data_IF_082349426889
#
_entry.id   IF_082349426889
#
_cell.length_a   1.000
_cell.length_b   1.000
_cell.length_c   1.000
_cell.angle_alpha   90.00
_cell.angle_beta   90.00
_cell.angle_gamma   90.00
#
_symmetry.space_group_name_H-M   'P 1'
#
loop_
_entity.id
_entity.type
_entity.pdbx_description
1 polymer ?
#
# COMPACT_ATOMS: atom_id res chain seq x y z
N UNK A 1 0.41 -28.37 -26.61
CA UNK A 1 0.46 -29.77 -26.29
C UNK A 1 1.42 -29.95 -25.40
N UNK A 2 1.40 -30.68 -24.29
CA UNK A 2 1.81 -31.10 -23.22
C UNK A 2 3.42 -31.48 -23.23
N UNK A 3 3.65 -32.10 -25.06
CA UNK A 3 4.89 -32.64 -24.77
C UNK A 3 6.01 -31.09 -25.54
N UNK A 4 5.36 -30.01 -26.30
CA UNK A 4 6.01 -28.83 -26.22
C UNK A 4 6.49 -28.28 -25.30
N UNK A 5 5.92 -28.46 -24.04
CA UNK A 5 6.39 -27.47 -23.20
C UNK A 5 7.17 -28.47 -21.92
N UNK A 6 7.41 -29.88 -22.52
CA UNK A 6 8.51 -30.95 -21.19
C UNK A 6 9.57 -30.59 -22.66
N UNK A 7 9.74 -30.22 -23.74
CA UNK A 7 10.60 -30.62 -24.41
C UNK A 7 11.40 -28.68 -24.20
N UNK A 8 10.71 -27.85 -24.42
CA UNK A 8 11.37 -26.68 -24.23
C UNK A 8 11.45 -25.92 -22.77
N UNK A 9 11.54 -26.44 -22.09
CA UNK A 9 11.57 -26.24 -20.54
C UNK A 9 12.06 -25.00 -19.95
N UNK A 10 10.59 -24.31 -19.62
CA UNK A 10 10.88 -22.92 -19.63
C UNK A 10 12.19 -22.66 -18.70
N UNK A 11 13.20 -21.52 -19.36
CA UNK A 11 14.28 -21.08 -18.58
C UNK A 11 14.20 -19.54 -17.91
N UNK A 12 14.74 -19.08 -17.08
CA UNK A 12 14.68 -17.94 -16.32
C UNK A 12 15.04 -16.57 -17.44
N UNK A 13 15.69 -17.00 -18.72
CA UNK A 13 15.71 -16.44 -19.60
C UNK A 13 14.82 -15.85 -20.66
N UNK A 14 13.99 -16.93 -20.86
CA UNK A 14 12.54 -16.97 -21.48
C UNK A 14 11.52 -15.90 -20.31
N UNK A 15 11.57 -16.15 -18.95
CA UNK A 15 10.38 -15.40 -18.39
C UNK A 15 11.19 -13.64 -18.07
N UNK A 16 12.49 -13.30 -18.28
CA UNK A 16 13.04 -12.60 -17.63
C UNK A 16 12.87 -12.40 -16.51
N UNK A 17 12.77 -12.64 -15.50
CA UNK A 17 12.38 -12.50 -14.13
C UNK A 17 13.36 -11.93 -13.61
N UNK A 18 14.36 -11.60 -13.81
CA UNK A 18 15.98 -11.23 -12.99
C UNK A 18 15.68 -9.41 -13.67
N UNK A 19 15.07 -8.96 -14.55
CA UNK A 19 14.86 -8.03 -14.71
C UNK A 19 13.27 -7.37 -14.22
N UNK A 20 12.62 -8.12 -14.21
CA UNK A 20 11.11 -7.49 -13.38
C UNK A 20 10.93 -7.73 -11.81
N UNK A 21 12.04 -8.51 -11.42
CA UNK A 21 12.49 -8.26 -10.04
C UNK A 21 13.23 -7.56 -9.71
N UNK A 22 14.06 -7.33 -9.90
CA UNK A 22 15.38 -6.12 -10.25
C UNK A 22 14.49 -4.30 -10.20
N UNK A 23 14.03 -4.51 -10.83
CA UNK A 23 12.82 -3.08 -10.91
C UNK A 23 11.66 -2.96 -10.19
N UNK A 24 11.13 -4.25 -9.46
CA UNK A 24 10.29 -4.02 -8.14
C UNK A 24 11.05 -3.51 -7.06
N UNK A 25 11.94 -3.71 -6.77
CA UNK A 25 12.85 -3.11 -5.61
C UNK A 25 13.58 -2.03 -5.45
N UNK A 26 13.89 -1.63 -7.02
CA UNK A 26 14.82 -0.69 -6.85
C UNK A 26 13.37 0.74 -6.91
N UNK A 27 11.76 0.23 -7.21
CA UNK A 27 11.19 1.34 -7.48
C UNK A 27 10.27 1.63 -6.41
N UNK A 28 10.31 0.87 -4.98
CA UNK A 28 9.83 0.83 -3.87
C UNK A 28 10.27 2.61 -3.05
N UNK A 29 11.34 3.32 -3.12
CA UNK A 29 11.69 3.88 -2.53
C UNK A 29 11.45 4.96 -3.23
N UNK A 30 11.74 5.00 -4.45
CA UNK A 30 11.26 5.94 -5.71
C UNK A 30 9.84 6.43 -5.83
N UNK A 31 8.66 5.64 -5.57
CA UNK A 31 7.35 5.77 -5.14
C UNK A 31 7.08 6.25 -3.95
N UNK A 32 7.81 5.76 -2.82
CA UNK A 32 7.77 6.60 -1.35
C UNK A 32 8.05 7.89 -1.12
N UNK A 33 8.81 8.52 -1.84
CA UNK A 33 9.61 9.91 -2.23
C UNK A 33 8.42 10.38 -3.14
N UNK A 34 7.52 9.88 -4.17
CA UNK A 34 6.61 11.13 -5.12
C UNK A 34 5.27 10.73 -4.38
N UNK A 35 5.24 9.36 -3.86
CA UNK A 35 3.38 9.65 -2.87
C UNK A 35 3.91 10.45 -1.90
N UNK A 36 4.71 10.89 -1.19
CA UNK A 36 4.81 11.97 -0.13
C UNK A 36 4.58 13.24 -0.58
N UNK A 37 5.85 13.62 -2.26
CA UNK A 37 5.62 15.13 -2.77
C UNK A 37 4.24 15.55 -2.90
N UNK A 38 3.65 14.59 -3.35
CA UNK A 38 1.94 14.42 -4.29
C UNK A 38 1.28 14.44 -3.20
N UNK A 39 1.36 13.98 -1.71
CA UNK A 39 0.25 13.68 -0.80
C UNK A 39 0.77 15.46 -0.05
N UNK A 40 1.66 15.90 0.11
CA UNK A 40 1.82 17.38 0.03
C UNK A 40 1.49 18.65 -0.12
N UNK A 41 1.77 18.06 -1.79
CA UNK A 41 0.86 19.10 -2.53
C UNK A 41 -0.63 18.91 -2.17
N UNK A 42 -1.59 17.98 -2.58
CA UNK A 42 -2.61 17.74 -1.86
C UNK A 42 -3.22 18.57 -1.27
N UNK A 43 -2.84 18.17 -0.03
CA UNK A 43 -2.57 19.12 1.58
C UNK A 43 -2.55 20.45 1.72
N UNK A 44 -1.73 20.94 0.70
CA UNK A 44 -1.33 22.62 0.74
C UNK A 44 -2.27 23.22 0.10
N UNK A 45 -2.79 22.72 -0.88
CA UNK A 45 -4.50 22.70 -1.59
C UNK A 45 -5.79 22.60 -0.97
N UNK A 46 -5.85 21.81 -0.17
CA UNK A 46 -6.87 21.82 1.08
C UNK A 46 -7.33 23.37 1.72
N UNK A 47 -8.29 23.60 1.36
CA UNK A 47 -8.77 24.98 2.28
C UNK A 47 -9.38 24.44 3.98
N UNK A 48 -9.20 25.13 4.70
CA UNK A 48 -9.75 24.73 6.26
C UNK A 48 -11.00 24.64 6.07
N UNK A 49 -11.98 25.56 5.44
CA UNK A 49 -13.39 25.56 5.39
C UNK A 49 -13.57 24.26 4.84
N UNK A 50 -12.63 23.45 4.37
CA UNK A 50 -13.60 21.78 3.47
C UNK A 50 -13.56 21.07 4.86
N UNK A 51 -12.70 21.45 6.03
CA UNK A 51 -12.78 20.59 6.88
C UNK A 51 -13.98 20.85 8.41
N UNK A 52 -15.06 19.89 8.27
CA UNK A 52 -15.60 20.37 9.98
C UNK A 52 -15.07 19.06 11.04
N UNK A 53 -15.41 19.31 12.19
CA UNK A 53 -15.26 18.37 13.14
C UNK A 53 -16.51 18.62 13.92
N UNK A 54 -16.99 16.85 13.62
CA UNK A 54 -18.06 16.47 14.45
C UNK A 54 -18.14 16.49 15.93
N UNK A 55 -19.83 16.52 16.07
CA UNK A 55 -19.65 15.93 17.85
C UNK A 55 -19.27 14.83 18.23
N UNK A 56 -19.21 14.59 19.19
CA UNK A 56 -18.57 13.14 20.02
C UNK A 56 -19.74 12.12 19.64
N UNK A 57 -19.01 11.05 19.02
CA UNK A 57 -19.77 10.06 19.01
C UNK A 57 -19.76 8.07 19.45
N UNK A 58 -20.52 7.47 19.83
CA UNK A 58 -20.24 6.22 20.06
C UNK A 58 -20.23 5.51 18.84
N UNK A 59 -19.06 4.75 18.48
CA UNK A 59 -18.62 3.68 17.01
C UNK A 59 -18.12 2.72 17.74
N UNK A 60 -18.52 1.78 16.96
CA UNK A 60 -17.89 0.07 16.98
C UNK A 60 -17.15 -0.13 15.84
N UNK A 61 -15.95 -0.30 16.81
CA UNK A 61 -14.85 -0.84 15.65
C UNK A 61 -14.38 -2.43 16.22
N UNK A 62 -14.66 -3.19 15.02
CA UNK A 62 -14.34 -4.78 15.42
C UNK A 62 -14.23 -5.30 16.96
N UNK A 63 -15.78 -5.22 16.97
CA UNK A 63 -16.59 -5.66 18.41
C UNK A 63 -16.52 -4.21 19.42
N UNK A 64 -15.23 -3.85 19.85
CA UNK A 64 -15.29 -2.59 20.76
C UNK A 64 -15.83 -1.33 20.50
N UNK A 65 -15.91 -0.41 21.19
CA UNK A 65 -16.52 0.65 21.82
C UNK A 65 -15.94 1.78 21.83
N UNK A 66 -15.82 2.57 20.80
CA UNK A 66 -15.32 3.98 21.43
C UNK A 66 -15.48 5.26 21.03
N UNK A 67 -15.37 6.28 21.88
CA UNK A 67 -15.67 7.36 21.99
C UNK A 67 -15.16 8.77 21.48
N UNK A 68 -15.61 8.86 20.36
CA UNK A 68 -14.30 10.04 19.30
C UNK A 68 -15.31 11.02 18.49
N UNK A 69 -14.68 11.96 18.26
CA UNK A 69 -15.00 13.20 17.46
C UNK A 69 -14.54 12.98 16.23
N UNK A 70 -15.18 12.55 15.10
CA UNK A 70 -14.81 12.74 13.79
C UNK A 70 -14.53 13.77 12.81
N UNK A 71 -13.53 13.77 12.30
CA UNK A 71 -13.42 15.10 11.51
C UNK A 71 -13.66 14.38 10.05
N UNK A 72 -14.78 15.59 8.92
CA UNK A 72 -15.27 15.42 7.72
C UNK A 72 -14.72 16.10 6.95
N UNK A 73 -13.59 16.27 5.51
CA UNK A 73 -13.29 16.65 4.67
C UNK A 73 -14.57 16.61 3.81
N UNK A 74 -14.52 17.54 2.92
CA UNK A 74 -15.98 17.61 1.90
C UNK A 74 -15.02 18.92 1.08
N UNK A 75 -14.73 17.88 0.10
CA UNK A 75 -14.43 19.02 -1.95
C UNK A 75 -16.03 18.95 -2.32
N UNK A 76 -15.94 20.07 -3.52
CA UNK A 76 -16.74 20.31 -3.99
C UNK A 76 -16.13 19.93 -5.18
N UNK A 77 -16.53 20.03 -6.24
CA UNK A 77 -16.31 19.58 -7.93
C UNK A 77 -15.14 20.81 -8.14
N UNK A 78 -15.51 22.23 -7.81
CA UNK A 78 -14.79 23.34 -7.78
C UNK A 78 -13.10 22.83 -7.18
N UNK A 79 -12.85 22.28 -6.02
CA UNK A 79 -11.68 22.09 -4.88
C UNK A 79 -11.23 20.98 -5.66
N UNK A 80 -11.78 19.89 -5.98
CA UNK A 80 -11.48 18.76 -6.77
C UNK A 80 -10.89 19.33 -8.50
N UNK A 81 -11.43 19.82 -9.43
CA UNK A 81 -10.85 20.77 -10.47
C UNK A 81 -9.41 21.43 -10.11
N UNK A 82 -9.28 22.08 -9.26
CA UNK A 82 -8.32 22.85 -8.59
C UNK A 82 -7.44 21.98 -8.02
N UNK A 83 -7.43 20.92 -7.35
CA UNK A 83 -6.44 20.18 -6.74
C UNK A 83 -5.99 19.13 -8.10
N UNK A 84 -6.62 18.51 -8.58
CA UNK A 84 -6.38 17.96 -10.24
C UNK A 84 -5.15 18.47 -10.93
N UNK A 85 -5.94 19.90 -11.39
CA UNK A 85 -5.06 21.43 -12.26
C UNK A 85 -3.66 21.13 -11.45
N UNK A 86 -3.60 21.38 -10.09
CA UNK A 86 -2.17 21.39 -9.19
C UNK A 86 -1.65 20.36 -9.65
N UNK A 87 -1.99 19.28 -9.55
CA UNK A 87 -1.38 17.48 -9.23
C UNK A 87 -0.56 17.81 -10.81
N UNK A 88 -1.00 17.84 -12.13
CA UNK A 88 -0.63 17.77 -12.87
C UNK A 88 0.45 18.61 -13.77
N UNK A 89 -0.30 19.99 -12.61
CA UNK A 89 1.32 21.35 -13.37
C UNK A 89 2.07 20.68 -12.34
N UNK A 90 2.15 20.08 -11.21
CA UNK A 90 3.61 19.75 -10.69
C UNK A 90 4.14 18.59 -11.64
N UNK A 91 3.04 17.27 -11.67
CA UNK A 91 4.13 16.07 -12.32
C UNK A 91 4.37 16.43 -13.74
N UNK A 92 4.14 17.50 -14.74
CA UNK A 92 4.60 17.82 -15.85
C UNK A 92 5.78 18.46 -15.50
N UNK A 93 6.57 18.81 -14.43
CA UNK A 93 8.16 19.34 -14.16
C UNK A 93 8.47 18.74 -13.33
N UNK A 94 8.29 17.71 -12.50
CA UNK A 94 8.60 16.64 -12.26
C UNK A 94 9.95 15.44 -12.67
N UNK A 95 11.16 15.37 -12.34
CA UNK A 95 12.06 14.56 -13.09
C UNK A 95 12.03 13.38 -12.33
N UNK A 96 11.20 13.34 -11.29
CA UNK A 96 11.66 11.74 -10.79
C UNK A 96 10.27 11.12 -11.06
N UNK A 97 9.63 11.66 -11.43
CA UNK A 97 7.97 10.96 -11.65
C UNK A 97 8.58 10.66 -13.31
N UNK A 98 9.10 11.72 -14.10
CA UNK A 98 9.57 11.21 -15.39
C UNK A 98 10.29 10.28 -15.57
N UNK A 99 11.51 10.15 -14.82
CA UNK A 99 12.37 9.01 -15.00
C UNK A 99 11.74 7.83 -14.57
N UNK A 100 11.00 7.91 -13.39
CA UNK A 100 9.70 6.38 -13.19
C UNK A 100 8.77 6.10 -14.07
N UNK A 101 8.61 6.96 -14.72
CA UNK A 101 7.36 6.37 -16.01
C UNK A 101 8.48 5.76 -17.18
N UNK A 102 9.40 6.74 -17.29
CA UNK A 102 10.49 6.10 -18.80
C UNK A 102 10.86 4.92 -18.37
N UNK A 103 11.51 4.61 -16.93
CA UNK A 103 12.04 3.01 -16.75
C UNK A 103 10.71 2.09 -17.06
N UNK A 104 9.63 2.79 -16.82
CA UNK A 104 8.48 1.59 -16.78
C UNK A 104 8.13 1.54 -18.47
N UNK A 105 8.93 1.64 -19.13
CA UNK A 105 8.76 1.78 -20.64
C UNK A 105 7.31 2.87 -21.28
N UNK A 106 6.88 3.56 -20.93
CA UNK A 106 5.97 4.61 -20.79
C UNK A 106 6.53 5.93 -21.70
N UNK A 107 7.52 5.45 -22.73
CA UNK A 107 8.50 6.28 -23.24
C UNK A 107 7.99 6.65 -24.87
N UNK A 108 7.10 7.76 -25.46
CA UNK A 108 7.68 8.71 -26.40
C UNK A 108 6.98 10.31 -26.09
N UNK A 109 5.87 10.21 -25.48
CA UNK A 109 5.08 11.38 -25.15
C UNK A 109 4.97 11.99 -24.12
N UNK A 110 5.50 11.70 -22.66
CA UNK A 110 5.27 11.84 -21.52
C UNK A 110 4.53 13.52 -20.79
N UNK A 111 5.33 14.00 -21.53
CA UNK A 111 5.36 15.63 -20.83
C UNK A 111 4.26 16.08 -22.18
N UNK A 112 4.00 15.72 -23.55
CA UNK A 112 2.60 15.73 -24.18
C UNK A 112 1.54 15.75 -23.81
N UNK A 113 1.30 14.31 -23.42
CA UNK A 113 0.51 13.85 -22.30
C UNK A 113 -0.35 14.14 -21.12
N UNK A 114 0.88 14.77 -20.56
CA UNK A 114 0.54 15.70 -19.03
C UNK A 114 -0.24 17.14 -19.70
N UNK A 115 0.70 17.44 -20.69
CA UNK A 115 0.07 18.75 -20.91
C UNK A 115 -1.56 18.87 -21.93
N UNK A 116 -1.71 17.98 -22.57
CA UNK A 116 -3.10 17.38 -22.89
C UNK A 116 -4.03 17.07 -22.11
N UNK A 117 -3.22 16.68 -20.97
CA UNK A 117 -4.43 16.63 -19.53
C UNK A 117 -4.40 17.84 -18.91
N UNK A 118 -3.44 18.50 -18.79
CA UNK A 118 -4.00 19.62 -18.45
C UNK A 118 -4.96 20.71 -18.83
N UNK A 119 -4.75 20.96 -20.29
CA UNK A 119 -5.31 21.63 -21.15
C UNK A 119 -6.80 21.37 -20.78
N UNK A 120 -6.97 19.76 -21.45
CA UNK A 120 -8.63 19.07 -21.15
C UNK A 120 -8.99 19.70 -19.56
N UNK A 121 -8.46 19.47 -18.73
CA UNK A 121 -8.79 19.59 -17.39
C UNK A 121 -8.98 21.24 -17.14
N UNK A 122 -8.65 22.51 -17.91
CA UNK A 122 -8.61 23.48 -17.80
C UNK A 122 -9.93 23.95 -18.85
N UNK A 123 -10.17 23.15 -19.90
CA UNK A 123 -11.47 23.00 -20.76
C UNK A 123 -12.68 22.16 -19.47
N UNK A 124 -12.54 21.88 -19.37
CA UNK A 124 -13.49 20.83 -18.71
C UNK A 124 -14.15 21.57 -17.81
N UNK A 125 -15.39 21.48 -17.62
CA UNK A 125 -16.83 22.40 -16.41
C UNK A 125 -16.47 21.64 -15.43
N UNK A 126 -16.42 22.61 -14.33
CA UNK A 126 -16.20 22.22 -12.76
C UNK A 126 -17.21 21.35 -12.23
N UNK A 127 -18.58 21.07 -12.64
CA UNK A 127 -19.88 20.20 -12.55
C UNK A 127 -19.47 18.86 -13.40
N UNK A 128 -18.27 18.41 -14.25
CA UNK A 128 -17.95 17.41 -14.54
C UNK A 128 -16.95 16.42 -14.02
N UNK A 129 -16.74 17.59 -12.95
CA UNK A 129 -15.32 16.64 -11.64
C UNK A 129 -15.98 16.03 -10.40
N UNK A 130 -15.83 15.00 -9.46
CA UNK A 130 -16.50 14.52 -8.72
C UNK A 130 -16.17 15.59 -7.36
N UNK A 131 -17.26 15.26 -6.59
CA UNK A 131 -17.48 15.44 -5.26
C UNK A 131 -16.50 14.38 -4.47
N UNK A 132 -16.27 14.72 -3.16
CA UNK A 132 -15.21 14.19 -2.27
C UNK A 132 -15.76 14.44 -0.49
N UNK A 133 -16.63 13.40 -0.24
CA UNK A 133 -16.64 13.36 1.81
C UNK A 133 -15.65 12.31 2.11
N UNK A 134 -14.69 12.78 3.46
CA UNK A 134 -13.69 11.72 4.01
C UNK A 134 -14.19 12.13 5.18
N UNK A 135 -14.61 10.90 5.89
CA UNK A 135 -15.01 11.37 7.46
C UNK A 135 -14.21 9.84 7.88
N UNK A 136 -13.22 10.38 8.85
CA UNK A 136 -12.36 9.44 9.74
C UNK A 136 -12.99 10.09 10.95
N UNK A 137 -12.45 8.65 12.19
CA UNK A 137 -12.65 8.62 13.37
C UNK A 137 -11.44 8.13 13.59
N UNK A 138 -10.93 9.44 15.14
CA UNK A 138 -9.55 8.93 15.78
C UNK A 138 -9.39 8.92 17.02
N UNK A 139 -8.74 7.53 17.62
CA UNK A 139 -8.60 7.73 18.54
C UNK A 139 -6.79 7.27 19.52
N UNK A 140 -6.58 8.16 20.16
CA UNK A 140 -5.02 7.72 20.48
C UNK A 140 -4.20 7.86 19.15
N UNK A 141 -4.36 9.25 18.15
CA UNK A 141 -3.74 9.67 16.77
C UNK A 141 -3.97 8.05 15.96
N UNK A 142 -4.80 7.32 15.99
CA UNK A 142 -5.22 6.15 15.09
C UNK A 142 -6.32 6.37 14.40
N UNK A 143 -6.07 6.10 13.16
CA UNK A 143 -7.41 6.24 11.99
C UNK A 143 -8.22 4.82 12.46
N UNK A 144 -9.28 4.78 13.31
CA UNK A 144 -9.42 3.45 13.74
C UNK A 144 -10.77 3.33 12.85
N UNK A 145 -11.89 4.42 11.92
CA UNK A 145 -12.68 3.96 11.05
C UNK A 145 -12.41 5.34 10.27
N UNK A 146 -12.98 4.98 8.79
CA UNK A 146 -12.53 5.70 7.86
C UNK A 146 -14.04 5.71 6.73
N UNK A 147 -14.90 6.58 6.66
CA UNK A 147 -15.58 6.95 5.58
C UNK A 147 -15.88 7.39 4.67
N UNK A 148 -15.19 7.34 2.97
CA UNK A 148 -15.31 8.13 1.74
C UNK A 148 -16.23 7.92 1.02
N UNK A 149 -16.59 9.22 0.38
CA UNK A 149 -17.44 9.08 -0.46
C UNK A 149 -16.95 9.74 -1.53
N UNK A 150 -17.10 9.11 -2.88
CA UNK A 150 -16.96 10.10 -4.15
C UNK A 150 -18.10 9.84 -5.06
N UNK A 151 -18.68 11.03 -5.51
CA UNK A 151 -19.66 11.04 -6.64
C UNK A 151 -19.31 11.68 -7.77
N UNK A 152 -19.71 10.83 -8.53
CA UNK A 152 -19.50 11.58 -10.35
C UNK A 152 -20.18 12.81 -10.34
N UNK A 153 -20.26 12.82 -12.04
CA UNK A 153 -21.34 14.05 -12.55
C UNK A 153 -22.73 13.70 -12.81
N UNK A 154 -22.58 12.04 -12.74
CA UNK A 154 -23.90 11.61 -12.89
C UNK A 154 -24.23 11.30 -11.22
N UNK A 155 -23.90 11.38 -10.35
CA UNK A 155 -24.39 11.35 -9.35
C UNK A 155 -23.87 9.79 -8.59
N UNK A 156 -23.46 9.04 -9.32
CA UNK A 156 -22.83 7.28 -9.11
C UNK A 156 -22.06 7.65 -7.62
N UNK A 157 -22.45 6.84 -6.78
CA UNK A 157 -21.46 6.97 -5.58
C UNK A 157 -20.21 5.96 -5.74
N UNK A 158 -18.74 6.30 -5.74
CA UNK A 158 -18.19 4.94 -5.12
C UNK A 158 -17.76 5.24 -3.31
N UNK A 159 -18.55 4.44 -2.48
CA UNK A 159 -18.44 4.34 -0.73
C UNK A 159 -17.25 3.25 -0.72
N UNK A 160 -15.96 3.92 0.13
CA UNK A 160 -14.61 3.24 1.01
C UNK A 160 -15.38 3.59 2.15
N UNK A 161 -15.32 1.92 3.19
CA UNK A 161 -15.63 2.00 4.75
C UNK A 161 -14.83 1.31 5.10
N UNK A 162 -14.03 1.26 5.89
CA UNK A 162 -13.17 0.60 7.12
C UNK A 162 -13.18 0.98 8.55
N UNK A 163 -12.84 0.16 9.02
CA UNK A 163 -11.89 -0.09 10.40
C UNK A 163 -10.50 -0.66 10.35
N UNK A 164 -9.70 0.21 11.01
CA UNK A 164 -8.50 -0.65 11.91
C UNK A 164 -8.20 -0.58 13.12
N UNK A 165 -7.60 -1.40 13.73
CA UNK A 165 -6.88 -1.56 14.84
C UNK A 165 -5.59 -1.89 14.99
N UNK A 166 -4.85 -0.94 15.51
CA UNK A 166 -3.14 -1.24 15.69
C UNK A 166 -3.20 -1.44 17.54
N UNK A 167 -2.78 -2.37 17.78
CA UNK A 167 -2.01 -2.94 19.20
C UNK A 167 -0.89 -3.10 18.67
N UNK A 168 0.16 -3.36 20.25
CA UNK A 168 1.76 -3.92 20.56
C UNK A 168 1.72 -5.46 19.36
N UNK A 169 0.55 -5.90 19.41
CA UNK A 169 0.65 -7.69 19.27
C UNK A 169 -0.19 -7.88 18.20
N UNK A 170 -0.77 -6.71 17.92
CA UNK A 170 -2.41 -7.17 16.91
C UNK A 170 -2.60 -6.11 16.03
N UNK A 171 -2.43 -6.60 14.54
CA UNK A 171 -3.30 -5.51 13.57
C UNK A 171 -4.72 -6.43 12.77
N UNK A 172 -5.34 -5.51 13.00
CA UNK A 172 -6.93 -5.95 12.50
C UNK A 172 -7.54 -4.84 11.24
N UNK A 173 -7.61 -5.18 10.07
CA UNK A 173 -8.11 -4.43 9.06
C UNK A 173 -9.41 -5.25 8.54
N UNK A 174 -10.40 -4.18 8.37
CA UNK A 174 -11.42 -4.56 7.55
C UNK A 174 -12.06 -3.29 6.93
N UNK A 175 -12.00 -3.56 5.27
CA UNK A 175 -12.22 -2.76 4.47
C UNK A 175 -12.93 -3.09 3.77
N UNK A 176 -14.16 -1.96 2.70
CA UNK A 176 -15.18 -2.44 1.77
C UNK A 176 -15.15 -1.16 0.83
N UNK A 177 -14.65 -0.99 -0.79
CA UNK A 177 -14.85 -0.46 -1.76
C UNK A 177 -16.41 -0.89 -2.41
N UNK A 178 -17.30 -0.09 -1.95
CA UNK A 178 -18.69 -0.19 -2.56
C UNK A 178 -18.80 0.71 -3.77
N UNK A 179 -19.42 0.05 -5.44
CA UNK A 179 -19.57 0.73 -6.51
C UNK A 179 -20.68 0.45 -6.40
N UNK A 180 -21.72 2.03 -6.50
CA UNK A 180 -22.78 1.74 -6.99
C UNK A 180 -23.40 1.58 -8.52
N UNK A 181 -22.25 1.68 -9.41
CA UNK A 181 -22.21 1.61 -10.81
C UNK A 181 -20.52 0.97 -10.79
N UNK A 182 -20.37 -0.46 -11.39
CA UNK A 182 -18.84 -0.52 -12.16
C UNK A 182 -18.51 -0.65 -13.40
N UNK A 183 -17.73 0.01 -14.12
CA UNK A 183 -17.31 0.78 -14.97
C UNK A 183 -17.45 -0.38 -16.13
N UNK A 184 -17.00 -1.35 -15.77
CA UNK A 184 -16.54 -2.53 -16.66
C UNK A 184 -17.99 -3.71 -16.82
N UNK A 185 -18.77 -3.61 -15.60
CA UNK A 185 -19.88 -4.55 -15.47
C UNK A 185 -21.44 -3.91 -15.70
N UNK A 186 -21.31 -2.20 -15.25
CA UNK A 186 -22.42 -1.46 -15.12
C UNK A 186 -23.43 -2.21 -13.90
N UNK A 187 -23.16 -3.21 -13.22
CA UNK A 187 -23.77 -3.71 -12.32
C UNK A 187 -22.98 -3.28 -10.76
N UNK A 188 -23.48 -3.39 -9.38
CA UNK A 188 -22.99 -2.88 -8.48
C UNK A 188 -22.07 -4.04 -8.30
N UNK A 189 -20.98 -3.46 -7.71
CA UNK A 189 -19.29 -3.94 -7.32
C UNK A 189 -18.89 -3.74 -6.03
N UNK A 190 -18.85 -4.72 -5.10
CA UNK A 190 -18.22 -4.37 -4.07
C UNK A 190 -16.85 -5.62 -3.87
N UNK A 191 -15.71 -4.69 -3.11
CA UNK A 191 -14.85 -5.17 -3.03
C UNK A 191 -13.95 -5.24 -1.50
N UNK A 192 -13.57 -6.52 -0.98
CA UNK A 192 -13.23 -6.23 0.89
C UNK A 192 -11.61 -6.60 0.70
N UNK A 193 -11.67 -5.86 1.87
CA UNK A 193 -9.89 -6.43 2.21
C UNK A 193 -10.09 -6.37 3.98
N UNK A 194 -9.71 -7.99 4.32
CA UNK A 194 -10.01 -7.84 5.43
C UNK A 194 -8.54 -8.64 6.17
N UNK A 195 -8.26 -8.84 6.98
CA UNK A 195 -7.22 -9.36 7.91
C UNK A 195 -6.72 -9.35 9.23
N UNK A 196 -5.59 -10.05 9.78
CA UNK A 196 -5.41 -10.10 10.97
C UNK A 196 -3.91 -10.28 11.17
N UNK A 197 -2.73 -9.56 11.52
CA UNK A 197 -1.24 -10.07 11.41
C UNK A 197 -1.36 -10.08 13.68
N UNK A 198 -1.07 -11.05 13.46
CA UNK A 198 -0.75 -11.21 15.29
C UNK A 198 0.60 -11.78 15.71
N UNK A 199 1.23 -10.94 16.45
CA UNK A 199 2.39 -11.59 16.99
C UNK A 199 2.24 -12.32 18.23
N UNK A 200 2.75 -13.88 18.41
CA UNK A 200 2.80 -14.61 19.27
C UNK A 200 4.08 -14.63 20.21
N UNK A 201 4.05 -15.55 21.13
CA UNK A 201 5.37 -15.50 22.36
C UNK A 201 6.63 -15.85 20.35
N UNK A 202 7.68 -15.91 21.77
CA UNK A 202 9.14 -16.54 20.58
C UNK A 202 9.41 -15.65 19.45
N UNK A 203 8.79 -14.77 19.18
CA UNK A 203 9.21 -13.80 18.31
C UNK A 203 8.27 -14.36 16.39
N UNK A 204 6.97 -15.20 16.65
CA UNK A 204 6.19 -15.68 15.73
C UNK A 204 5.04 -14.90 15.25
N UNK A 205 4.86 -14.84 14.14
CA UNK A 205 3.84 -14.01 13.76
C UNK A 205 2.98 -14.61 12.80
N UNK A 206 1.58 -14.70 13.10
CA UNK A 206 0.55 -14.79 11.85
C UNK A 206 -0.10 -13.98 11.28
N UNK A 207 -0.77 -14.09 10.02
CA UNK A 207 -0.92 -12.99 9.11
C UNK A 207 -2.11 -13.70 8.35
N UNK A 208 -3.24 -13.34 8.44
CA UNK A 208 -4.39 -13.99 7.89
C UNK A 208 -4.88 -13.20 7.16
N UNK A 209 -4.94 -12.66 5.81
CA UNK A 209 -5.74 -11.80 4.75
C UNK A 209 -6.23 -12.35 3.64
N UNK A 210 -7.71 -11.44 3.41
CA UNK A 210 -8.55 -12.18 2.35
C UNK A 210 -8.72 -10.98 1.88
N UNK A 211 -8.80 -10.85 0.42
CA UNK A 211 -9.47 -10.12 -0.45
C UNK A 211 -10.81 -10.53 -1.18
N UNK A 212 -11.73 -9.78 -1.47
CA UNK A 212 -12.62 -10.58 -2.17
C UNK A 212 -13.22 -9.49 -2.89
N UNK A 213 -13.85 -9.76 -4.08
CA UNK A 213 -14.74 -9.42 -5.16
C UNK A 213 -16.21 -9.89 -5.08
N UNK A 214 -17.09 -9.08 -5.31
CA UNK A 214 -18.26 -9.71 -4.93
C UNK A 214 -19.07 -8.45 -5.87
N UNK A 215 -19.90 -9.20 -6.90
CA UNK A 215 -21.00 -8.81 -8.21
C UNK A 215 -22.24 -9.61 -8.00
N UNK A 216 -23.22 -8.81 -8.66
CA UNK A 216 -24.46 -9.78 -8.57
C UNK A 216 -24.25 -11.34 -8.98
N UNK A 217 -23.59 -11.31 -10.31
CA UNK A 217 -23.24 -13.04 -10.60
C UNK A 217 -21.95 -13.60 -10.63
N UNK A 218 -21.01 -12.91 -9.67
CA UNK A 218 -19.77 -13.50 -9.43
C UNK A 218 -19.62 -13.40 -8.08
N UNK A 219 -18.42 -13.72 -7.65
CA UNK A 219 -17.82 -13.82 -6.14
C UNK A 219 -16.20 -14.26 -6.19
N UNK A 220 -15.15 -13.58 -6.18
CA UNK A 220 -13.89 -14.11 -5.96
C UNK A 220 -13.17 -14.07 -5.00
N UNK A 221 -12.49 -14.07 -4.50
CA UNK A 221 -11.75 -14.68 -3.04
C UNK A 221 -10.25 -15.18 -3.73
N UNK A 222 -9.25 -14.07 -2.71
CA UNK A 222 -7.75 -14.66 -2.62
C UNK A 222 -7.88 -14.10 -1.60
N UNK A 223 -6.84 -15.51 -0.69
CA UNK A 223 -7.04 -15.57 1.11
C UNK A 223 -4.99 -16.50 1.34
N UNK A 224 -4.41 -15.30 1.97
CA UNK A 224 -3.38 -15.27 2.05
C UNK A 224 -3.37 -15.86 3.50
N UNK A 225 -2.96 -16.92 3.95
CA UNK A 225 -2.19 -17.26 5.65
C UNK A 225 -0.67 -17.36 5.80
N UNK A 226 0.36 -16.59 6.45
CA UNK A 226 1.63 -16.98 6.57
C UNK A 226 1.66 -16.92 8.19
N UNK A 227 2.88 -17.77 8.37
CA UNK A 227 3.40 -17.92 9.81
C UNK A 227 5.11 -17.66 9.67
N UNK A 228 5.35 -16.79 10.18
CA UNK A 228 6.74 -15.80 10.00
C UNK A 228 7.34 -16.09 11.66
N UNK A 229 8.53 -16.59 11.43
CA UNK A 229 9.46 -17.01 12.55
C UNK A 229 10.70 -16.23 12.44
N UNK A 230 10.95 -15.42 13.43
CA UNK A 230 12.39 -14.03 13.42
C UNK A 230 12.98 -14.73 15.01
N UNK A 231 14.39 -15.56 14.59
CA UNK A 231 15.49 -15.86 15.09
C UNK A 231 16.84 -14.98 15.15
N UNK A 232 17.10 -14.10 15.91
CA UNK A 232 18.31 -12.97 15.17
C UNK A 232 18.14 -12.29 13.77
N UNK A 233 18.70 -12.81 13.00
CA UNK A 233 19.07 -12.20 11.30
C UNK A 233 18.05 -13.49 10.87
N UNK A 234 17.75 -14.31 11.47
CA UNK A 234 16.87 -15.33 10.23
C UNK A 234 15.50 -14.71 10.61
N UNK A 235 15.02 -15.64 9.80
CA UNK A 235 13.44 -14.94 8.99
C UNK A 235 12.96 -16.32 8.41
N UNK A 236 12.15 -17.34 9.03
CA UNK A 236 11.36 -18.13 8.10
C UNK A 236 9.72 -17.81 8.03
N UNK A 237 9.62 -17.65 6.65
CA UNK A 237 8.20 -17.78 6.21
C UNK A 237 7.71 -18.88 5.79
N UNK A 238 6.18 -19.51 6.39
CA UNK A 238 5.75 -20.53 5.94
C UNK A 238 4.09 -20.41 5.73
N UNK A 239 4.06 -20.49 4.79
CA UNK A 239 2.68 -19.72 4.08
C UNK A 239 1.59 -20.37 2.85
N UNK A 240 0.52 -19.90 2.59
CA UNK A 240 -0.23 -20.64 1.38
C UNK A 240 -1.33 -19.26 1.07
N UNK A 241 -1.51 -19.39 0.12
CA UNK A 241 -2.41 -18.14 -1.18
C UNK A 241 -3.61 -19.53 -1.62
N UNK A 242 -4.54 -18.99 -1.64
CA UNK A 242 -5.49 -20.04 -1.65
C UNK A 242 -6.30 -19.00 -2.72
N UNK A 243 -6.82 -19.38 -3.91
CA UNK A 243 -7.24 -18.52 -4.92
C UNK A 243 -8.99 -19.13 -5.25
N UNK A 244 -9.84 -17.96 -5.35
CA UNK A 244 -11.41 -19.11 -5.78
C UNK A 244 -11.19 -17.66 -7.00
N UNK A 245 -11.38 -17.98 -8.43
CA UNK A 245 -11.54 -16.58 -9.21
C UNK A 245 -12.66 -16.53 -9.58
N UNK A 246 -13.93 -17.53 -9.18
CA UNK A 246 -15.39 -17.12 -9.69
C UNK A 246 -16.10 -17.99 -8.18
N UNK A 247 -17.33 -17.89 -8.62
CA UNK A 247 -18.36 -18.11 -7.48
C UNK A 247 -18.23 -20.02 -7.63
N UNK A 248 -18.24 -20.67 -8.51
CA UNK A 248 -18.05 -22.02 -9.24
C UNK A 248 -16.55 -22.91 -9.18
N UNK A 249 -15.60 -21.52 -9.31
CA UNK A 249 -14.52 -22.04 -9.40
C UNK A 249 -13.87 -23.16 -8.25
N UNK A 250 -13.02 -24.48 -8.40
CA UNK A 250 -12.54 -24.71 -7.57
C UNK A 250 -11.31 -23.86 -6.74
N UNK A 251 -11.13 -24.26 -5.31
CA UNK A 251 -10.08 -23.08 -4.41
C UNK A 251 -8.75 -24.16 -5.18
N UNK A 252 -7.80 -23.20 -5.77
CA UNK A 252 -6.51 -23.36 -6.36
C UNK A 252 -5.56 -22.62 -4.85
N UNK A 253 -4.54 -23.61 -5.05
CA UNK A 253 -3.46 -23.77 -2.97
C UNK A 253 -1.97 -23.58 -3.99
N UNK A 254 -1.71 -22.38 -3.41
CA UNK A 254 -0.14 -22.35 -3.91
C UNK A 254 0.13 -22.57 -2.03
N UNK A 255 1.28 -23.34 -1.99
CA UNK A 255 2.23 -23.20 -0.71
C UNK A 255 3.67 -22.29 -0.98
N UNK A 256 4.07 -21.69 -0.09
CA UNK A 256 5.75 -20.81 0.03
C UNK A 256 6.18 -21.38 1.56
N UNK A 257 7.28 -21.08 0.97
CA UNK A 257 8.51 -21.59 2.26
C UNK A 257 9.38 -20.00 1.88
N UNK A 258 9.79 -19.43 2.33
CA UNK A 258 10.76 -18.50 2.62
C UNK A 258 11.74 -18.76 3.68
N UNK A 259 13.24 -18.81 3.31
CA UNK A 259 13.91 -18.69 4.62
C UNK A 259 14.86 -17.52 4.05
N UNK A 260 15.12 -16.40 5.29
CA UNK A 260 15.89 -15.37 4.80
C UNK A 260 17.18 -15.18 6.02
N UNK A 261 18.16 -15.00 5.86
CA UNK A 261 19.40 -14.80 6.29
C UNK A 261 19.88 -13.88 6.16
N UNK A 262 20.42 -12.69 7.23
CA UNK A 262 20.51 -11.35 6.97
C UNK A 262 21.98 -10.88 7.59
N UNK A 263 23.30 -11.16 6.89
CA UNK A 263 24.02 -10.87 7.15
C UNK A 263 24.69 -9.16 7.23
N UNK A 264 23.95 -8.31 9.16
CA UNK A 264 24.51 -7.15 8.84
C UNK A 264 25.56 -6.77 8.73
N UNK A 265 26.88 -7.39 9.67
CA UNK A 265 27.80 -6.93 9.66
C UNK A 265 28.64 -7.00 7.65
N UNK A 266 28.62 -7.88 6.77
CA UNK A 266 28.34 -7.69 5.65
C UNK A 266 27.87 -7.59 4.63
N UNK A 267 26.28 -6.56 5.12
CA UNK A 267 25.39 -5.84 4.65
C UNK A 267 24.95 -6.70 3.64
N UNK A 268 25.33 -8.28 3.44
CA UNK A 268 24.18 -9.26 2.92
C UNK A 268 22.81 -9.41 3.46
N UNK A 269 22.14 -9.89 2.38
CA UNK A 269 21.37 -11.17 2.49
C UNK A 269 20.78 -11.95 1.39
N UNK A 270 20.47 -13.27 2.01
CA UNK A 270 20.03 -14.12 1.32
C UNK A 270 18.98 -14.62 1.21
N UNK A 271 18.43 -14.95 0.43
CA UNK A 271 16.84 -15.54 0.59
C UNK A 271 16.93 -16.83 -0.54
N UNK A 272 15.87 -18.21 0.02
CA UNK A 272 15.35 -19.41 -0.34
C UNK A 272 14.23 -19.32 -0.28
N UNK A 273 13.41 -18.86 -1.34
CA UNK A 273 11.37 -19.10 -1.49
C UNK A 273 11.44 -20.34 -2.61
N UNK A 274 10.68 -21.47 -1.54
CA UNK A 274 10.34 -22.17 -2.27
C UNK A 274 8.78 -22.15 -2.31
N UNK A 275 8.26 -22.08 -3.80
CA UNK A 275 6.57 -22.00 -4.24
C UNK A 275 6.06 -23.43 -4.62
N UNK A 276 5.32 -23.88 -4.10
CA UNK A 276 4.38 -25.31 -4.18
C UNK A 276 3.18 -25.04 -4.97
N UNK A 277 2.86 -25.21 -6.22
CA UNK A 277 1.76 -25.30 -6.80
C UNK A 277 0.91 -26.81 -7.50
N UNK A 278 0.16 -27.00 -6.70
CA UNK A 278 -0.70 -28.03 -6.84
C UNK A 278 -1.91 -27.60 -7.80
N UNK A 279 -1.37 -28.59 -9.03
CA UNK A 279 -1.99 -28.43 -10.28
C UNK A 279 -1.93 -29.92 -10.84
N UNK A 280 -3.55 -30.41 -10.96
CA UNK A 280 -3.74 -31.89 -11.02
C UNK A 280 -2.87 -32.63 -10.08
N UNK A 281 -2.60 -34.07 -10.61
CA UNK A 281 -1.82 -35.06 -9.66
C UNK A 281 -0.60 -34.73 -9.56
N UNK A 282 0.15 -33.83 -10.16
CA UNK A 282 1.59 -33.58 -9.99
C UNK A 282 2.19 -32.07 -9.50
N UNK A 283 2.88 -32.29 -8.14
CA UNK A 283 3.17 -30.69 -7.36
C UNK A 283 4.14 -29.82 -8.53
N UNK A 284 4.27 -29.25 -8.51
CA UNK A 284 5.12 -28.11 -9.48
C UNK A 284 5.77 -27.26 -8.22
N UNK A 285 7.24 -27.61 -8.16
CA UNK A 285 7.52 -26.65 -7.16
C UNK A 285 8.85 -25.81 -7.60
N UNK A 286 8.40 -24.22 -7.60
CA UNK A 286 9.57 -23.41 -7.84
C UNK A 286 10.56 -23.09 -6.55
N UNK A 287 12.00 -23.06 -6.81
CA UNK A 287 13.05 -22.37 -6.42
C UNK A 287 13.61 -21.42 -6.62
N UNK A 288 13.41 -20.29 -5.88
CA UNK A 288 13.68 -18.98 -5.98
C UNK A 288 15.10 -18.66 -4.80
N UNK A 289 16.13 -18.99 -5.56
CA UNK A 289 17.30 -18.01 -4.39
C UNK A 289 17.88 -16.99 -4.80
N UNK A 290 17.96 -15.60 -4.09
CA UNK A 290 18.39 -14.76 -4.10
C UNK A 290 20.00 -14.46 -3.16
N UNK A 291 20.69 -13.87 -3.25
CA UNK A 291 21.60 -13.20 -3.03
C UNK A 291 21.67 -11.66 -2.80
N UNK A 292 21.13 -10.42 -2.28
CA UNK A 292 21.98 -9.39 -2.20
C UNK A 292 23.42 -8.83 -1.40
N UNK A 293 23.80 -7.66 -1.97
CA UNK A 293 24.68 -7.12 -0.81
C UNK A 293 24.20 -5.45 -1.15
N UNK A 294 24.15 -4.94 -0.41
CA UNK A 294 24.35 -3.54 0.06
C UNK A 294 25.55 -3.13 -0.77
N UNK A 295 26.19 -2.00 -1.60
CA UNK A 295 26.78 -1.75 -2.29
C UNK A 295 27.52 -1.03 -1.50
N UNK A 296 27.53 0.10 -0.63
CA UNK A 296 27.82 0.60 0.43
C UNK A 296 26.87 0.96 1.68
N UNK A 297 27.98 0.71 2.76
CA UNK A 297 27.67 1.25 4.14
C UNK A 297 27.12 2.38 4.21
N UNK A 298 25.95 2.36 4.82
CA UNK A 298 25.56 3.41 5.44
C UNK A 298 25.93 3.84 6.79
N UNK A 299 26.94 4.79 6.91
CA UNK A 299 27.58 4.89 8.18
C UNK A 299 27.00 6.07 8.72
N UNK A 300 25.33 5.54 10.14
CA UNK A 300 25.27 6.62 10.84
C UNK A 300 26.11 6.71 11.92
N UNK A 301 26.36 8.57 12.18
CA UNK A 301 26.69 8.34 13.60
C UNK A 301 25.64 8.39 14.99
N UNK A 302 25.29 6.76 15.57
CA UNK A 302 25.30 6.11 16.12
C UNK A 302 25.43 6.76 17.52
N UNK A 303 26.71 7.72 18.27
CA UNK A 303 27.28 8.46 18.92
C UNK A 303 26.08 8.85 19.72
N UNK A 304 25.47 8.39 21.11
CA UNK A 304 23.99 9.04 21.49
C UNK A 304 22.68 8.42 21.21
N UNK A 305 22.78 7.37 20.55
CA UNK A 305 21.24 6.89 19.92
C UNK A 305 20.50 6.03 20.90
N UNK A 306 19.41 6.29 21.37
CA UNK A 306 18.84 5.32 22.46
C UNK A 306 17.98 4.44 21.83
N UNK A 307 17.87 3.30 22.42
CA UNK A 307 16.78 2.19 21.90
C UNK A 307 15.29 2.78 22.18
N UNK A 308 14.44 3.40 21.19
CA UNK A 308 13.11 3.54 21.35
C UNK A 308 12.34 3.10 22.23
N UNK A 309 12.18 1.43 22.13
CA UNK A 309 11.75 0.73 23.05
C UNK A 309 12.67 0.75 24.45
N UNK A 310 13.73 1.28 24.78
CA UNK A 310 14.35 1.45 26.47
C UNK A 310 13.14 2.98 26.68
N UNK A 311 12.78 3.53 25.87
CA UNK A 311 12.19 4.84 26.58
C UNK A 311 11.06 4.79 27.16
N UNK A 312 10.92 5.45 28.63
CA UNK A 312 9.50 5.52 28.98
C UNK A 312 8.55 6.14 28.48
N UNK A 313 7.08 6.16 28.89
CA UNK A 313 5.74 5.94 27.94
C UNK A 313 6.17 7.74 27.97
N UNK A 314 6.23 8.30 28.91
CA UNK A 314 6.27 10.06 28.78
C UNK A 314 7.31 10.36 27.92
N UNK A 315 8.54 9.57 27.90
CA UNK A 315 9.92 10.25 27.18
C UNK A 315 9.41 9.80 25.67
N UNK A 316 8.71 8.80 25.24
CA UNK A 316 8.18 8.44 24.04
C UNK A 316 7.08 9.18 23.36
N UNK A 317 6.56 9.37 24.31
CA UNK A 317 5.29 10.77 23.98
C UNK A 317 6.20 12.57 23.98
N UNK A 318 7.09 12.31 24.47
CA UNK A 318 7.53 13.28 24.20
C UNK A 318 8.29 13.91 22.83
N UNK A 319 9.46 12.98 22.38
CA UNK A 319 9.69 12.18 21.34
C UNK A 319 8.83 12.22 20.03
N UNK A 320 7.77 11.86 20.36
CA UNK A 320 6.49 12.64 19.23
C UNK A 320 6.30 13.49 18.96
N UNK A 321 5.79 14.65 20.12
CA UNK A 321 5.90 15.96 19.87
C UNK A 321 6.86 16.61 19.15
N UNK A 322 8.18 16.12 19.88
CA UNK A 322 9.32 16.78 18.52
C UNK A 322 9.59 16.00 17.75
N UNK A 323 9.10 15.34 17.44
CA UNK A 323 9.72 14.70 16.05
C UNK A 323 7.96 15.33 15.10
N UNK A 324 6.93 15.50 15.84
CA UNK A 324 5.81 15.94 15.03
C UNK A 324 6.19 17.79 14.97
N UNK A 325 6.90 18.39 15.61
CA UNK A 325 6.91 20.03 15.39
C UNK A 325 8.46 20.07 14.66
N UNK A 326 9.35 19.23 14.73
CA UNK A 326 10.36 19.60 13.77
C UNK A 326 10.84 18.48 12.65
N UNK A 327 10.29 17.52 12.83
CA UNK A 327 10.42 15.88 12.19
C UNK A 327 10.47 16.48 10.54
N UNK A 328 9.72 17.46 9.70
CA UNK A 328 9.99 17.81 8.28
C UNK A 328 11.49 18.83 8.42
N UNK A 329 12.30 19.76 9.26
CA UNK A 329 13.40 19.88 9.25
C UNK A 329 14.30 19.02 9.34
N UNK A 330 14.38 18.38 10.08
CA UNK A 330 15.18 16.81 10.79
C UNK A 330 15.36 16.25 9.02
N UNK A 331 14.40 15.97 8.39
CA UNK A 331 13.74 15.08 7.22
C UNK A 331 14.47 15.82 6.33
N UNK A 332 14.70 17.04 6.07
CA UNK A 332 14.78 17.67 5.20
C UNK A 332 16.42 17.75 5.52
N UNK A 333 17.33 17.85 6.18
CA UNK A 333 18.67 17.82 6.87
C UNK A 333 19.23 16.35 6.64
N UNK A 334 18.60 15.70 6.91
CA UNK A 334 18.76 14.36 6.20
C UNK A 334 19.39 13.95 4.88
N UNK A 335 18.21 14.56 4.17
CA UNK A 335 17.85 14.18 2.66
C UNK A 335 18.95 15.43 2.53
N UNK A 336 19.74 16.39 2.57
CA UNK A 336 20.76 17.48 2.18
C UNK A 336 22.15 16.80 2.66
N UNK A 337 22.02 15.73 3.43
CA UNK A 337 23.70 15.20 3.97
C UNK A 337 23.91 14.07 2.63
N UNK A 338 22.21 12.86 2.72
CA UNK A 338 22.12 12.12 1.56
C UNK A 338 22.57 12.17 0.33
N UNK A 339 22.14 13.87 -0.29
CA UNK A 339 22.94 14.49 -1.71
C UNK A 339 24.03 14.57 -1.74
N UNK A 340 25.00 14.63 -1.04
CA UNK A 340 26.52 15.01 -1.53
C UNK A 340 27.23 13.43 -1.14
#
# INVERSE_FOLDING_TARGET
>A
DEETAKENGITNQQLNLNTLFNNAQAQQSDYSKIAEKYSELIVDKLDDDNFDKGKKEEIKVNGEKYKVRPVTLTLSRADTKKITLAVLEEAKKDKDLKKLMEEQGATKDFEKDIKKAIDDVKETKKDEFAKIQSKIYTEKHTIVKREITITDKENNKTKIKGTNTLEDDKLKLDYALDFDQDKYTYAEAKYTIKGVSSKEKDNKYNDKYEFGKKTEYDESKIKLDNQEKVDGTKRQDKGKITVALDKYSDENEFTFENNIDSDVKNNTQKSTLNIGIKYAEEPINFILKSSTKLKEDIDFDDSGAKDFNSLSSKDREKLEKEIEKNGGKMFESILKKASK
#
